data_IF_052498308478
#
_entry.id   IF_052498308478
#
_cell.length_a   1.000
_cell.length_b   1.000
_cell.length_c   1.000
_cell.angle_alpha   90.00
_cell.angle_beta   90.00
_cell.angle_gamma   90.00
#
_symmetry.space_group_name_H-M   'P 1'
#
loop_
_entity.id
_entity.type
_entity.pdbx_description
1 polymer ?
#
# COMPACT_ATOMS: atom_id res chain seq x y z
N UNK A 1 -2.00 3.34 2.01
CA UNK A 1 -1.51 3.31 3.39
C UNK A 1 -2.00 4.22 4.24
N UNK A 2 -2.86 3.56 5.47
CA UNK A 2 -2.66 4.56 6.91
C UNK A 2 -2.31 3.99 8.22
N UNK A 3 -1.58 4.59 8.97
CA UNK A 3 -1.22 4.37 10.60
C UNK A 3 -2.06 5.33 10.93
N UNK A 4 -3.11 5.15 11.86
CA UNK A 4 -3.60 6.08 12.77
C UNK A 4 -3.52 6.13 14.05
N UNK A 5 -2.56 7.06 14.61
CA UNK A 5 -1.96 6.93 16.16
C UNK A 5 -3.20 7.35 17.02
N UNK A 6 -4.04 7.86 16.61
CA UNK A 6 -5.46 8.69 17.91
C UNK A 6 -6.32 6.83 17.53
N UNK A 7 -6.52 6.11 16.56
CA UNK A 7 -7.38 5.18 16.74
C UNK A 7 -6.41 3.78 16.84
N UNK A 8 -5.56 3.82 16.48
CA UNK A 8 -4.22 2.86 16.68
C UNK A 8 -4.81 1.36 15.77
N UNK A 9 -4.20 2.05 14.47
CA UNK A 9 -4.62 0.98 13.74
C UNK A 9 -3.35 1.21 12.40
N UNK A 10 -3.56 0.14 11.86
CA UNK A 10 -2.54 -0.03 10.61
C UNK A 10 -3.65 -0.71 9.58
N UNK A 11 -3.89 0.27 8.37
CA UNK A 11 -4.30 -0.15 6.73
C UNK A 11 -3.47 -0.35 6.11
N UNK A 12 -2.73 -1.46 5.72
CA UNK A 12 -1.77 -2.79 4.75
C UNK A 12 -2.88 -2.37 3.27
N UNK A 13 -2.36 -1.68 2.68
CA UNK A 13 -2.82 -0.95 1.24
C UNK A 13 -2.85 -2.69 0.12
N UNK A 14 -3.37 -3.10 -0.39
CA UNK A 14 -3.00 -4.70 -1.54
C UNK A 14 -3.70 -4.08 -2.75
N UNK A 15 -3.16 -4.52 -3.76
CA UNK A 15 -3.40 -4.38 -5.12
C UNK A 15 -4.55 -4.94 -5.32
N UNK A 16 -5.18 -3.99 -6.06
CA UNK A 16 -6.50 -4.58 -6.53
C UNK A 16 -7.68 -5.24 -6.01
N UNK A 17 -7.94 -4.50 -4.94
CA UNK A 17 -8.91 -4.87 -3.38
C UNK A 17 -9.77 -3.76 -3.38
N UNK A 18 -9.97 -3.06 -4.42
CA UNK A 18 -10.64 -1.56 -3.42
C UNK A 18 -9.96 -0.68 -2.45
N UNK A 19 -9.02 -0.77 -1.93
CA UNK A 19 -8.09 -0.43 -0.93
C UNK A 19 -8.19 1.09 -1.03
N UNK A 20 -7.87 1.81 -2.39
CA UNK A 20 -8.37 3.10 -2.78
C UNK A 20 -9.40 3.42 -2.37
N UNK A 21 -10.49 3.21 -2.41
CA UNK A 21 -11.90 3.41 -1.74
C UNK A 21 -12.10 3.82 -0.47
N UNK A 22 -11.14 2.40 0.34
CA UNK A 22 -11.15 2.45 1.85
C UNK A 22 -9.92 3.42 2.39
N UNK A 23 -8.90 3.84 1.42
CA UNK A 23 -8.22 4.53 2.20
C UNK A 23 -8.44 5.96 2.09
N UNK A 24 -9.28 6.16 1.17
CA UNK A 24 -10.65 7.15 1.32
C UNK A 24 -11.15 7.59 1.91
N UNK A 25 -12.25 6.89 2.18
CA UNK A 25 -13.06 6.54 3.60
C UNK A 25 -12.51 6.64 4.57
N UNK A 26 -11.40 6.36 5.06
CA UNK A 26 -10.66 6.04 6.65
C UNK A 26 -9.86 7.11 6.84
N UNK A 27 -9.45 8.55 6.18
CA UNK A 27 -9.00 9.31 6.34
C UNK A 27 -9.93 10.43 6.84
N UNK A 28 -11.26 10.09 7.14
CA UNK A 28 -11.81 10.86 8.11
C UNK A 28 -11.60 10.89 9.44
N UNK A 29 -11.48 9.55 9.58
CA UNK A 29 -10.83 8.88 10.98
C UNK A 29 -9.63 9.24 11.35
N UNK A 30 -8.87 10.37 10.69
CA UNK A 30 -7.40 10.31 10.58
C UNK A 30 -7.02 11.28 11.76
N UNK A 31 -6.67 11.55 12.76
CA UNK A 31 -5.52 13.18 13.47
C UNK A 31 -4.18 13.51 12.58
N UNK A 32 -3.99 14.54 13.29
CA UNK A 32 -2.90 15.31 12.57
C UNK A 32 -1.88 14.42 12.41
N UNK A 33 -1.35 13.32 13.32
CA UNK A 33 -0.19 12.81 13.64
C UNK A 33 -0.01 11.23 13.04
N UNK A 34 -1.24 11.56 12.47
CA UNK A 34 -1.36 9.82 11.16
C UNK A 34 -0.58 9.80 9.97
N UNK A 35 0.00 8.65 9.90
CA UNK A 35 0.40 8.26 8.50
C UNK A 35 -0.24 7.99 7.61
N UNK A 36 -0.45 9.49 6.45
CA UNK A 36 -1.31 8.79 5.46
C UNK A 36 -0.71 8.83 3.95
N UNK A 37 -0.37 7.56 3.34
CA UNK A 37 0.59 8.18 1.92
C UNK A 37 -0.42 8.44 0.69
N UNK A 38 0.61 9.44 -0.19
CA UNK A 38 -0.24 9.86 -1.00
C UNK A 38 -0.70 8.57 -2.04
N UNK A 39 -2.12 9.24 -2.99
CA UNK A 39 -2.03 7.83 -4.00
C UNK A 39 -2.02 8.84 -5.62
N UNK A 40 -2.69 8.23 -6.53
CA UNK A 40 -3.11 9.06 -8.04
C UNK A 40 -4.10 10.05 -7.86
N UNK A 41 -3.62 11.26 -7.89
CA UNK A 41 -4.02 12.55 -8.09
C UNK A 41 -5.67 12.66 -8.43
N UNK A 42 -5.64 11.57 -9.96
CA UNK A 42 -7.13 11.30 -9.95
C UNK A 42 -7.89 10.77 -9.22
N UNK A 43 -7.56 9.85 -8.09
CA UNK A 43 -8.70 9.36 -6.67
C UNK A 43 -8.48 11.07 -5.41
N UNK A 44 -7.98 11.73 -5.45
CA UNK A 44 -7.88 13.03 -4.56
C UNK A 44 -8.79 13.50 -3.92
N UNK A 45 -10.42 13.44 -5.05
CA UNK A 45 -11.74 14.18 -5.30
C UNK A 45 -12.07 13.18 -4.38
N UNK A 46 -12.27 11.58 -3.85
CA UNK A 46 -12.73 10.69 -3.07
C UNK A 46 -12.47 11.07 -2.20
N UNK A 47 -11.58 11.59 -1.27
CA UNK A 47 -11.03 11.90 0.13
C UNK A 47 -11.20 12.22 0.67
N UNK A 48 -12.24 11.61 2.26
CA UNK A 48 -13.41 11.77 3.00
C UNK A 48 -12.86 13.04 4.16
N UNK A 49 -11.58 12.76 3.94
CA UNK A 49 -10.89 13.46 5.10
C UNK A 49 -9.23 13.67 4.80
N UNK A 50 -8.29 13.97 5.68
CA UNK A 50 -7.24 14.29 5.74
C UNK A 50 -6.36 14.25 4.39
N UNK A 51 -5.52 14.86 3.97
CA UNK A 51 -4.75 14.57 2.87
C UNK A 51 -3.64 13.78 3.31
N UNK A 52 -2.73 13.29 1.88
CA UNK A 52 -1.37 13.04 2.67
C UNK A 52 -0.34 13.67 3.88
N UNK A 53 0.16 13.44 4.67
CA UNK A 53 0.64 13.61 5.75
C UNK A 53 1.70 12.56 6.31
N UNK A 54 2.48 12.97 7.01
CA UNK A 54 3.76 12.24 7.98
C UNK A 54 4.38 10.90 7.06
N UNK A 55 4.14 10.49 5.88
CA UNK A 55 4.32 9.52 5.41
C UNK A 55 6.15 9.62 5.01
N UNK A 56 6.81 10.94 4.73
CA UNK A 56 8.24 11.20 4.86
C UNK A 56 8.32 11.05 5.79
N UNK A 57 10.09 10.02 6.22
CA UNK A 57 10.82 9.66 7.42
C UNK A 57 12.13 9.67 7.28
N UNK A 58 12.74 9.70 8.03
CA UNK A 58 14.21 9.34 8.07
C UNK A 58 14.36 8.04 9.08
N UNK A 59 14.96 7.08 8.32
CA UNK A 59 14.73 5.90 9.44
C UNK A 59 16.01 4.74 8.86
N UNK A 60 17.20 4.14 9.51
CA UNK A 60 17.87 4.00 9.31
C UNK A 60 17.85 2.40 8.04
N UNK A 61 16.91 1.70 8.23
CA UNK A 61 16.12 0.81 7.28
C UNK A 61 15.59 1.47 5.96
N UNK A 62 15.43 2.83 5.89
CA UNK A 62 14.80 3.25 4.79
C UNK A 62 15.62 3.15 3.45
N UNK A 63 15.53 2.62 1.88
CA UNK A 63 16.26 2.75 1.20
C UNK A 63 16.78 4.24 0.67
N UNK A 64 18.42 4.13 0.56
CA UNK A 64 18.95 5.76 -0.07
C UNK A 64 18.35 5.82 -1.51
N UNK A 65 18.36 7.12 -1.89
CA UNK A 65 17.73 7.32 -3.11
C UNK A 65 18.90 7.61 -3.77
N UNK A 66 19.61 6.70 -5.27
CA UNK A 66 20.51 6.30 -5.88
C UNK A 66 20.95 7.70 -6.34
N UNK A 67 22.52 8.30 -5.90
CA UNK A 67 22.67 9.80 -5.99
C UNK A 67 22.88 10.41 -7.55
N UNK A 68 22.73 9.41 -8.41
CA UNK A 68 22.55 9.59 -10.00
C UNK A 68 21.20 10.27 -10.22
N UNK A 69 20.61 9.77 -9.47
CA UNK A 69 19.00 10.22 -9.68
C UNK A 69 18.65 11.90 -9.32
N UNK A 70 19.54 11.96 -8.05
CA UNK A 70 19.45 13.47 -7.87
C UNK A 70 20.41 14.48 -8.81
N UNK A 71 21.64 13.95 -9.31
CA UNK A 71 22.64 14.35 -10.45
C UNK A 71 21.45 15.11 -11.68
N UNK A 72 20.39 13.75 -12.06
CA UNK A 72 20.36 14.59 -13.35
C UNK A 72 18.98 15.02 -13.10
N UNK A 73 18.41 15.51 -12.02
CA UNK A 73 17.31 16.27 -11.39
C UNK A 73 15.68 15.57 -11.20
N UNK A 74 15.96 13.66 -11.16
CA UNK A 74 14.76 13.55 -11.38
C UNK A 74 14.09 13.35 -10.29
N UNK A 75 12.33 14.24 -10.10
CA UNK A 75 11.87 14.16 -8.89
C UNK A 75 11.60 12.97 -8.52
N UNK A 76 11.97 12.64 -6.83
CA UNK A 76 11.11 11.79 -6.22
C UNK A 76 10.11 11.31 -6.42
N UNK A 77 9.44 10.06 -6.54
CA UNK A 77 8.17 9.83 -6.77
C UNK A 77 7.69 9.12 -5.73
N UNK A 78 6.59 9.60 -5.15
CA UNK A 78 5.84 9.09 -3.65
C UNK A 78 5.49 8.03 -4.03
N UNK A 79 5.22 6.95 -4.37
CA UNK A 79 5.27 5.82 -4.23
C UNK A 79 6.96 4.61 -4.40
N UNK A 80 7.79 5.53 -4.60
CA UNK A 80 9.43 4.93 -4.37
C UNK A 80 9.79 4.72 -2.77
N UNK A 81 10.31 3.61 -2.76
CA UNK A 81 11.01 3.36 -0.84
C UNK A 81 11.51 4.32 -0.51
N UNK A 82 12.28 5.15 -1.17
CA UNK A 82 13.13 6.18 -1.00
C UNK A 82 12.05 6.96 0.34
N UNK A 83 11.06 7.45 0.30
CA UNK A 83 10.88 8.47 0.40
C UNK A 83 10.09 8.00 2.04
N UNK A 84 10.27 7.01 2.37
CA UNK A 84 9.42 6.55 3.68
C UNK A 84 8.23 5.33 3.77
N UNK A 85 7.30 5.64 4.04
CA UNK A 85 6.19 4.81 3.97
C UNK A 85 5.22 5.60 2.86
N UNK A 86 4.94 4.12 1.69
CA UNK A 86 4.09 4.54 0.45
C UNK A 86 3.24 3.19 0.40
N UNK A 87 2.57 3.58 -0.99
CA UNK A 87 1.22 3.23 -0.83
C UNK A 87 0.66 1.45 -0.66
N UNK A 88 1.92 0.96 -1.05
CA UNK A 88 2.20 -0.64 -1.57
C UNK A 88 3.04 -1.21 -0.71
N UNK A 89 3.11 -0.87 0.66
CA UNK A 89 4.37 -1.07 1.64
C UNK A 89 4.01 -2.37 2.36
N UNK A 90 5.39 -3.37 2.20
CA UNK A 90 4.86 -4.43 3.10
C UNK A 90 5.19 -4.69 4.50
N UNK A 91 4.37 -5.36 5.06
CA UNK A 91 4.34 -5.69 6.37
C UNK A 91 5.38 -5.11 7.45
N UNK A 92 6.77 -6.20 6.71
CA UNK A 92 7.77 -6.33 7.53
C UNK A 92 8.53 -4.75 7.71
N UNK A 93 8.53 -4.07 6.18
CA UNK A 93 8.96 -2.70 6.75
C UNK A 93 7.91 -1.89 7.24
N UNK A 94 6.97 -1.78 7.39
CA UNK A 94 5.83 -0.69 8.00
C UNK A 94 6.40 -1.16 9.70
N UNK A 95 6.99 -2.70 10.31
CA UNK A 95 7.29 -2.85 11.56
C UNK A 95 8.59 -2.10 11.80
N UNK A 96 9.19 -2.67 10.81
CA UNK A 96 10.47 -1.63 11.15
C UNK A 96 10.56 -0.44 11.39
N UNK A 97 9.55 0.17 10.49
CA UNK A 97 9.67 1.80 10.78
C UNK A 97 8.75 2.39 12.02
N UNK A 98 7.93 1.49 12.49
CA UNK A 98 6.71 2.18 13.57
C UNK A 98 7.28 1.50 14.99
N UNK A 99 8.18 0.49 14.32
CA UNK A 99 8.85 -0.47 16.05
C UNK A 99 8.30 -1.17 16.30
N UNK A 100 8.32 -2.05 17.60
CA UNK A 100 7.73 -3.19 17.95
C UNK A 100 6.40 -2.65 18.87
N UNK A 101 6.47 -1.62 19.38
CA UNK A 101 5.63 -1.34 20.28
C UNK A 101 4.62 -0.68 19.55
N UNK A 102 4.30 0.08 18.31
CA UNK A 102 3.47 0.44 17.82
C UNK A 102 2.88 -1.02 17.20
N UNK A 103 3.84 -1.93 16.82
CA UNK A 103 3.09 -2.70 15.66
C UNK A 103 2.76 -3.40 16.88
N UNK A 104 2.83 -4.15 17.64
CA UNK A 104 2.16 -5.30 18.88
C UNK A 104 0.85 -4.76 19.17
N UNK A 105 0.70 -3.22 19.39
CA UNK A 105 -0.03 -2.62 20.29
C UNK A 105 -1.09 -1.98 19.34
N UNK A 106 -1.44 -2.07 17.87
CA UNK A 106 -2.06 -1.55 16.92
C UNK A 106 -2.52 -2.19 16.38
N UNK A 107 -3.98 -2.62 16.21
CA UNK A 107 -4.98 -3.46 14.99
C UNK A 107 -4.21 -3.01 13.59
N UNK A 108 -4.08 -4.21 13.14
CA UNK A 108 -3.61 -4.24 11.38
C UNK A 108 -4.66 -5.30 10.60
N UNK A 109 -5.03 -4.25 9.49
CA UNK A 109 -5.74 -5.04 8.66
C UNK A 109 -5.54 -4.96 7.15
N UNK A 110 -5.61 -5.83 6.07
CA UNK A 110 -5.77 -5.55 4.58
C UNK A 110 -7.14 -6.30 4.44
N UNK A 111 -7.34 -5.96 3.32
CA UNK A 111 -8.26 -6.43 2.33
C UNK A 111 -7.51 -7.73 0.90
N UNK A 112 -8.32 -8.54 1.28
CA UNK A 112 -8.00 -9.39 -0.15
C UNK A 112 -9.21 -9.78 -0.96
N UNK A 113 -9.10 -10.37 -2.43
CA UNK A 113 -9.91 -10.50 -3.11
C UNK A 113 -9.73 -11.71 -3.71
N UNK A 114 -10.74 -12.60 -4.66
CA UNK A 114 -10.87 -13.45 -5.24
C UNK A 114 -10.28 -13.50 -6.13
N UNK A 115 -8.75 -14.61 -5.96
CA UNK A 115 -7.51 -14.44 -7.18
C UNK A 115 -8.35 -14.37 -8.49
N UNK A 116 -9.05 -14.86 -8.89
CA UNK A 116 -9.54 -14.43 -10.73
C UNK A 116 -9.52 -13.13 -10.82
N UNK A 117 -11.14 -12.50 -9.94
CA UNK A 117 -11.09 -11.26 -10.07
C UNK A 117 -10.24 -10.18 -10.10
N UNK A 118 -9.25 -10.61 -9.01
CA UNK A 118 -8.13 -9.40 -8.96
C UNK A 118 -7.26 -9.69 -10.45
N UNK A 119 -6.73 -10.49 -11.20
CA UNK A 119 -6.32 -10.80 -12.16
C UNK A 119 -6.86 -9.86 -13.41
N UNK A 120 -8.12 -10.06 -13.45
CA UNK A 120 -8.98 -9.56 -14.37
C UNK A 120 -8.52 -7.99 -14.56
N UNK A 121 -8.67 -7.56 -13.09
CA UNK A 121 -9.04 -6.05 -12.62
C UNK A 121 -7.04 -5.76 -12.81
N UNK A 122 -6.13 -6.41 -12.68
CA UNK A 122 -4.79 -6.16 -12.73
C UNK A 122 -4.75 -5.61 -14.20
N UNK A 123 -5.28 -7.20 -15.29
CA UNK A 123 -4.85 -6.59 -16.63
C UNK A 123 -5.16 -5.73 -16.91
N UNK A 124 -7.05 -5.62 -16.72
CA UNK A 124 -7.34 -4.26 -17.36
C UNK A 124 -6.65 -3.03 -17.00
N UNK A 125 -5.97 -2.71 -15.65
CA UNK A 125 -5.44 -1.87 -15.07
C UNK A 125 -4.12 -1.77 -15.63
N UNK A 126 -3.06 -2.78 -15.79
CA UNK A 126 -2.00 -2.68 -16.78
C UNK A 126 -2.18 -2.75 -18.07
N UNK A 127 -2.99 -2.78 -18.95
CA UNK A 127 -3.23 -2.84 -20.50
C UNK A 127 -4.17 -1.24 -20.69
N UNK A 128 -4.44 -0.57 -20.03
CA UNK A 128 -5.70 0.58 -19.85
C UNK A 128 -4.84 1.59 -21.19
N UNK A 129 -3.89 1.91 -21.32
CA UNK A 129 -3.19 2.45 -21.47
C UNK A 129 -2.21 2.62 -22.97
N UNK A 130 -2.38 1.39 -23.43
CA UNK A 130 -1.79 0.24 -24.37
C UNK A 130 -3.05 0.55 -25.62
N UNK A 131 -2.00 0.90 -26.74
CA UNK A 131 -2.39 1.47 -27.98
C UNK A 131 -3.13 -0.14 -28.67
N UNK A 132 -2.40 -0.97 -28.27
CA UNK A 132 -3.17 -2.35 -28.93
C UNK A 132 -3.19 -3.40 -27.23
N UNK A 133 -4.26 -3.49 -26.79
CA UNK A 133 -4.53 -4.20 -25.67
C UNK A 133 -3.86 -6.01 -25.93
N UNK A 134 -2.62 -6.43 -25.55
CA UNK A 134 -2.90 -7.86 -25.53
C UNK A 134 -4.37 -8.88 -24.91
N UNK A 135 -3.80 -10.18 -25.51
CA UNK A 135 -5.55 -10.75 -24.96
C UNK A 135 -4.82 -11.16 -23.33
N UNK A 136 -5.71 -11.53 -22.75
CA UNK A 136 -6.00 -11.87 -21.18
C UNK A 136 -4.85 -13.00 -21.59
N UNK A 137 -5.25 -14.28 -22.12
CA UNK A 137 -3.91 -15.40 -22.37
C UNK A 137 -2.37 -14.95 -22.42
N UNK A 138 -2.36 -13.84 -23.65
CA UNK A 138 -1.21 -13.31 -23.47
C UNK A 138 -0.32 -12.49 -22.56
N UNK A 139 -1.25 -11.63 -22.31
CA UNK A 139 -1.12 -11.12 -20.91
C UNK A 139 -0.52 -11.88 -19.40
N UNK A 140 -1.46 -12.83 -19.24
CA UNK A 140 -0.70 -14.09 -18.08
C UNK A 140 0.28 -14.78 -18.17
N UNK A 141 0.97 -14.75 -19.64
CA UNK A 141 2.50 -15.43 -19.86
C UNK A 141 3.11 -14.45 -19.59
N UNK A 142 3.01 -12.99 -18.95
CA UNK A 142 4.31 -11.68 -19.15
C UNK A 142 4.85 -12.11 -17.24
N UNK A 143 6.08 -11.76 -17.19
CA UNK A 143 6.06 -11.33 -15.88
C UNK A 143 5.34 -10.28 -15.26
N UNK A 144 4.97 -8.86 -15.40
CA UNK A 144 3.97 -8.29 -14.72
C UNK A 144 2.31 -8.98 -14.38
N UNK A 145 2.32 -10.08 -14.89
CA UNK A 145 0.83 -10.89 -14.50
C UNK A 145 0.61 -10.84 -13.15
N UNK A 146 1.71 -11.21 -12.58
CA UNK A 146 1.98 -11.66 -11.33
C UNK A 146 1.62 -10.57 -10.30
N UNK A 147 0.78 -10.71 -9.42
CA UNK A 147 0.61 -9.69 -8.09
C UNK A 147 0.97 -10.50 -6.64
N UNK A 148 1.63 -9.95 -5.88
CA UNK A 148 1.98 -10.22 -4.82
C UNK A 148 1.24 -9.65 -3.94
N UNK A 149 0.06 -10.10 -3.56
CA UNK A 149 -0.94 -9.42 -2.14
C UNK A 149 -0.60 -9.88 -1.27
N UNK A 150 0.07 -11.42 -1.36
CA UNK A 150 0.37 -12.05 0.30
C UNK A 150 1.33 -11.64 0.86
N UNK A 151 2.69 -11.23 0.23
CA UNK A 151 3.73 -10.46 0.72
C UNK A 151 3.52 -9.33 1.60
N UNK A 152 2.42 -8.94 0.89
CA UNK A 152 2.18 -7.01 1.65
C UNK A 152 1.85 -7.49 2.86
N UNK A 153 1.28 -8.56 3.37
CA UNK A 153 0.42 -8.51 4.42
C UNK A 153 0.38 -10.03 5.59
N UNK A 154 2.14 -10.44 5.12
CA UNK A 154 2.49 -11.21 5.42
C UNK A 154 3.93 -11.31 6.24
N UNK A 155 4.42 -11.84 6.94
CA UNK A 155 5.80 -11.71 7.42
C UNK A 155 6.32 -12.93 7.69
N UNK A 156 7.46 -13.53 7.25
CA UNK A 156 7.91 -14.76 7.43
C UNK A 156 6.90 -15.94 6.53
N UNK A 157 5.94 -16.01 5.72
CA UNK A 157 5.13 -16.87 5.19
C UNK A 157 3.77 -16.67 6.17
N UNK A 158 3.99 -16.07 7.45
CA UNK A 158 2.83 -16.02 8.13
C UNK A 158 1.89 -14.40 8.12
N UNK A 159 0.74 -15.04 7.86
CA UNK A 159 -0.17 -13.63 8.31
C UNK A 159 0.16 -12.73 9.08
N UNK A 160 0.22 -11.53 8.88
CA UNK A 160 0.63 -10.32 9.81
C UNK A 160 -0.37 -9.16 10.51
N UNK A 161 -1.41 -9.31 9.65
CA UNK A 161 -2.73 -8.61 9.68
C UNK A 161 -3.25 -9.04 11.07
N UNK A 162 -4.36 -8.88 11.87
CA UNK A 162 -5.35 -9.07 12.63
C UNK A 162 -6.38 -10.18 12.20
N UNK A 163 -6.89 -11.43 12.40
CA UNK A 163 -7.71 -12.28 11.04
C UNK A 163 -8.72 -11.53 12.31
N UNK A 164 -9.91 -11.28 11.77
CA UNK A 164 -11.31 -11.62 12.44
C UNK A 164 -11.73 -13.50 12.07
N UNK A 165 -10.67 -14.07 13.33
CA UNK A 165 -11.50 -15.37 13.25
C UNK A 165 -13.03 -15.83 13.77
N UNK A 166 -13.56 -15.70 13.40
CA UNK A 166 -15.58 -15.70 13.58
C UNK A 166 -15.92 -16.50 14.75
N UNK A 167 -14.40 -17.50 14.81
CA UNK A 167 -14.96 -18.75 15.88
C UNK A 167 -14.20 -18.29 17.44
N UNK A 168 -13.74 -16.86 17.59
CA UNK A 168 -13.64 -16.42 19.08
C UNK A 168 -14.45 -15.35 19.60
N UNK A 169 -15.55 -15.00 18.12
CA UNK A 169 -16.97 -14.66 19.00
C UNK A 169 -17.87 -15.68 19.39
#
# INVERSE_FOLDING_TARGET
MIISHSHRFIFIKTNKTAGTSIEAALTSLCGGRAVITPFRADNEPYRAGRGPQNYRIEHPAKPKRPWWRTLFGRPERYWHPSVGFYEHMPAGQIRKYVGEDVWRSYYKFAFDRNPWDRQVSWYHYKTKSKRRRPSFERFMRSRTAFVRNYELYAIDGTVAVTSSDASKL
#
